data_IF_941837258584
#
_entry.id   IF_941837258584
#
_cell.length_a   1.000
_cell.length_b   1.000
_cell.length_c   1.000
_cell.angle_alpha   90.00
_cell.angle_beta   90.00
_cell.angle_gamma   90.00
#
_symmetry.space_group_name_H-M   'P 1'
#
loop_
_entity.id
_entity.type
_entity.pdbx_description
1 polymer ?
#
# COMPACT_ATOMS: atom_id res chain seq x y z
N UNK A 1 18.82 13.71 7.25
CA UNK A 1 18.58 14.34 7.13
C UNK A 1 17.24 14.73 7.39
N UNK A 2 16.47 15.89 7.91
CA UNK A 2 15.32 15.58 8.30
C UNK A 2 14.44 16.62 6.71
N UNK A 3 13.52 16.10 6.21
CA UNK A 3 12.55 17.10 5.38
C UNK A 3 11.39 16.95 5.65
N UNK A 4 10.38 17.98 5.06
CA UNK A 4 8.84 18.04 4.75
C UNK A 4 8.55 16.23 4.39
N UNK A 5 7.72 16.11 5.01
CA UNK A 5 6.95 14.70 4.75
C UNK A 5 6.45 15.15 3.08
N UNK A 6 6.22 16.41 2.69
CA UNK A 6 5.81 16.97 1.24
C UNK A 6 7.18 16.37 0.53
N UNK A 7 8.09 16.71 0.80
CA UNK A 7 9.35 16.41 0.18
C UNK A 7 9.93 14.62 -0.12
N UNK A 8 9.82 14.13 0.97
CA UNK A 8 9.57 12.81 1.06
C UNK A 8 8.66 12.06 -0.02
N UNK A 9 7.45 12.30 0.10
CA UNK A 9 6.36 11.89 -0.38
C UNK A 9 7.06 11.96 -2.10
N UNK A 10 6.89 13.12 -2.52
CA UNK A 10 7.44 13.44 -4.01
C UNK A 10 8.78 12.64 -4.09
N UNK A 11 9.30 12.06 -3.60
CA UNK A 11 10.49 11.14 -4.17
C UNK A 11 10.26 9.54 -4.23
N UNK A 12 11.03 9.19 -5.52
CA UNK A 12 10.45 8.20 -5.22
C UNK A 12 11.59 6.92 -4.78
N UNK A 13 10.98 5.95 -4.33
CA UNK A 13 11.70 4.85 -3.50
C UNK A 13 12.91 4.77 -4.01
N UNK A 14 14.29 4.81 -2.76
CA UNK A 14 15.53 4.81 -3.52
C UNK A 14 16.57 3.48 -3.07
N UNK A 15 15.85 2.45 -2.00
CA UNK A 15 16.46 1.32 -1.92
C UNK A 15 16.45 0.38 -2.79
N UNK A 16 17.96 -0.42 -3.05
CA UNK A 16 17.58 -1.25 -4.34
C UNK A 16 16.86 -2.31 -4.24
N UNK A 17 16.22 -3.10 -4.87
CA UNK A 17 15.48 -4.49 -5.04
C UNK A 17 15.94 -5.27 -6.05
N UNK A 18 16.55 -6.49 -5.42
CA UNK A 18 16.45 -7.74 -6.02
C UNK A 18 15.42 -8.32 -6.08
N UNK A 19 14.17 -8.32 -7.46
CA UNK A 19 13.17 -9.51 -7.81
C UNK A 19 13.51 -10.45 -7.89
N UNK A 20 13.09 -11.47 -7.07
CA UNK A 20 12.99 -13.05 -7.44
C UNK A 20 12.11 -13.77 -8.21
N UNK A 21 11.13 -12.43 -9.08
CA UNK A 21 9.96 -13.41 -9.72
C UNK A 21 9.58 -14.71 -9.28
N UNK A 22 9.63 -14.96 -8.10
CA UNK A 22 8.83 -15.67 -7.11
C UNK A 22 7.31 -15.63 -6.79
N UNK A 23 6.16 -16.22 -7.06
CA UNK A 23 4.88 -15.30 -6.85
C UNK A 23 4.04 -16.05 -5.81
N UNK A 24 3.70 -15.12 -5.06
CA UNK A 24 2.84 -16.07 -4.11
C UNK A 24 1.05 -15.76 -4.24
N UNK A 25 0.69 -16.88 -3.91
CA UNK A 25 -0.95 -17.55 -3.94
C UNK A 25 -1.65 -17.14 -2.47
N UNK A 26 -2.92 -16.69 -2.90
CA UNK A 26 -3.73 -16.85 -1.45
C UNK A 26 -4.77 -17.46 -2.30
N UNK A 27 -5.14 -18.74 -0.99
CA UNK A 27 -6.37 -19.20 -1.57
C UNK A 27 -7.05 -19.30 -0.29
N UNK A 28 -7.42 -17.89 0.11
CA UNK A 28 -8.47 -17.74 0.99
C UNK A 28 -9.84 -18.29 1.00
N UNK A 29 -10.24 -19.06 1.76
CA UNK A 29 -11.47 -19.79 1.38
C UNK A 29 -12.86 -18.56 1.55
N UNK A 30 -12.68 -17.61 2.35
CA UNK A 30 -13.76 -16.35 1.92
C UNK A 30 -13.41 -15.04 1.01
N UNK A 31 -12.49 -15.55 -0.26
CA UNK A 31 -12.29 -14.84 -1.15
C UNK A 31 -13.27 -15.10 -2.40
N UNK A 32 -13.68 -16.78 -1.91
CA UNK A 32 -14.02 -17.95 -3.23
C UNK A 32 -15.31 -16.68 -3.70
N UNK A 33 -16.28 -16.22 -2.93
CA UNK A 33 -17.62 -15.33 -2.93
C UNK A 33 -17.37 -13.92 -3.96
N UNK A 34 -16.39 -13.07 -3.71
CA UNK A 34 -16.22 -12.46 -4.42
C UNK A 34 -15.72 -12.33 -5.91
N UNK A 35 -16.25 -11.24 -6.68
CA UNK A 35 -16.00 -11.14 -8.29
C UNK A 35 -14.70 -11.23 -8.46
N UNK A 36 -13.91 -11.81 -9.71
CA UNK A 36 -12.49 -11.71 -9.93
C UNK A 36 -12.53 -10.02 -10.36
N UNK A 37 -11.15 -9.11 -10.60
CA UNK A 37 -10.69 -8.16 -11.20
C UNK A 37 -10.17 -8.47 -12.08
N UNK A 38 -10.28 -7.75 -13.51
CA UNK A 38 -10.41 -8.55 -14.96
C UNK A 38 -9.40 -7.13 -15.31
N UNK A 39 -10.41 -5.84 -15.53
CA UNK A 39 -9.53 -4.71 -15.62
C UNK A 39 -9.37 -3.83 -14.34
N UNK A 40 -8.08 -3.22 -14.83
CA UNK A 40 -7.71 -2.44 -13.94
C UNK A 40 -7.48 -0.99 -14.38
N UNK A 41 -8.47 0.06 -13.34
CA UNK A 41 -7.68 1.59 -13.57
C UNK A 41 -6.98 2.14 -13.35
N UNK A 42 -5.78 2.43 -14.60
CA UNK A 42 -4.33 2.63 -13.60
C UNK A 42 -3.68 3.92 -13.83
N UNK A 43 -3.69 4.26 -12.59
CA UNK A 43 -3.41 5.49 -12.62
C UNK A 43 -1.64 6.21 -12.67
N UNK A 44 -1.00 5.40 -13.13
CA UNK A 44 0.59 5.31 -13.33
C UNK A 44 0.62 4.98 -14.59
N UNK A 45 2.26 5.30 -15.10
CA UNK A 45 2.79 4.93 -16.58
C UNK A 45 3.91 5.24 -16.66
N UNK A 46 4.67 4.07 -17.14
CA UNK A 46 6.23 4.17 -17.20
C UNK A 46 6.58 4.89 -18.57
N UNK A 47 7.79 6.03 -18.34
CA UNK A 47 7.48 6.46 -19.08
C UNK A 47 9.50 5.81 -20.26
N UNK A 48 9.66 6.53 -21.05
CA UNK A 48 10.90 5.76 -21.79
C UNK A 48 12.42 5.59 -21.35
N UNK A 49 12.61 6.40 -19.88
CA UNK A 49 13.64 6.65 -19.10
C UNK A 49 13.45 5.86 -17.87
N UNK A 50 12.52 5.02 -17.86
CA UNK A 50 12.38 4.41 -16.23
C UNK A 50 11.61 5.31 -15.27
N UNK A 51 11.27 6.66 -15.74
CA UNK A 51 10.29 7.48 -14.81
C UNK A 51 9.43 6.67 -14.37
N UNK A 52 8.76 6.98 -13.61
CA UNK A 52 7.36 6.50 -13.23
C UNK A 52 6.05 7.93 -13.61
N UNK A 53 5.26 8.16 -13.83
CA UNK A 53 4.58 9.41 -14.04
C UNK A 53 3.11 9.17 -13.21
N UNK A 54 2.74 9.45 -12.15
CA UNK A 54 1.48 8.62 -11.16
C UNK A 54 0.83 10.16 -11.94
N UNK A 55 -0.49 9.94 -12.00
CA UNK A 55 -2.05 10.08 -11.80
C UNK A 55 -2.68 10.31 -10.89
N UNK A 56 -2.71 11.64 -9.98
CA UNK A 56 -3.18 11.94 -8.87
C UNK A 56 -4.40 12.31 -8.32
N UNK A 57 -5.16 12.51 -10.29
CA UNK A 57 -7.07 13.34 -10.30
C UNK A 57 -8.10 12.35 -9.82
N UNK A 58 -7.25 10.91 -9.74
CA UNK A 58 -8.48 9.73 -9.65
C UNK A 58 -8.19 10.35 -7.54
N UNK A 59 -7.65 10.48 -6.87
CA UNK A 59 -7.90 10.94 -5.55
C UNK A 59 -8.59 12.02 -5.28
N UNK A 60 -9.05 12.57 -4.31
CA UNK A 60 -10.09 13.87 -3.22
C UNK A 60 -9.05 14.33 -4.45
N UNK A 61 -9.44 15.54 -3.89
CA UNK A 61 -8.07 16.87 -4.03
C UNK A 61 -7.42 16.95 -2.74
N UNK A 62 -6.54 17.79 -2.52
CA UNK A 62 -5.65 17.75 -1.22
C UNK A 62 -6.96 18.93 -0.80
N UNK A 63 -7.30 18.86 0.73
CA UNK A 63 -8.13 19.44 1.71
C UNK A 63 -7.64 20.76 2.51
N UNK A 64 -7.48 21.71 2.95
CA UNK A 64 -6.80 22.81 3.89
C UNK A 64 -6.01 21.80 4.99
N UNK A 65 -6.54 21.14 5.67
CA UNK A 65 -5.68 20.33 6.35
C UNK A 65 -5.11 19.22 6.27
N UNK A 66 -4.42 19.28 5.06
CA UNK A 66 -3.52 17.78 4.60
C UNK A 66 -2.28 19.21 4.72
N UNK A 67 -2.54 20.46 4.31
CA UNK A 67 -1.29 20.89 4.71
C UNK A 67 -0.46 20.84 5.54
N UNK A 68 -1.09 20.67 7.28
CA UNK A 68 -0.74 20.69 8.12
C UNK A 68 -0.31 19.21 8.31
N UNK A 69 -0.37 18.27 7.68
CA UNK A 69 0.47 16.52 7.65
C UNK A 69 1.74 16.93 6.98
N UNK A 70 1.45 17.38 5.71
CA UNK A 70 2.64 17.89 4.44
C UNK A 70 3.64 18.60 5.42
N UNK A 71 3.42 19.18 6.13
CA UNK A 71 4.88 20.22 6.98
C UNK A 71 5.33 19.32 7.60
N UNK A 72 4.79 18.18 8.25
CA UNK A 72 5.06 17.26 9.83
C UNK A 72 7.03 17.11 9.02
N UNK A 73 7.85 17.13 10.25
CA UNK A 73 8.84 16.07 9.31
C UNK A 73 8.94 14.93 9.32
N UNK A 74 9.61 14.65 8.01
CA UNK A 74 10.00 13.21 8.42
C UNK A 74 11.84 13.17 8.01
N UNK A 75 11.79 11.82 7.84
CA UNK A 75 13.17 11.80 7.65
C UNK A 75 13.09 10.40 6.48
N UNK A 76 14.04 10.53 6.17
CA UNK A 76 14.33 9.56 4.59
C UNK A 76 14.33 8.56 5.20
N UNK A 77 14.15 7.10 4.64
CA UNK A 77 14.32 6.12 4.85
C UNK A 77 16.43 5.28 4.45
N UNK A 78 16.37 4.64 5.66
CA UNK A 78 18.18 4.44 5.93
C UNK A 78 18.29 3.44 4.67
N UNK A 79 19.41 3.67 4.40
CA UNK A 79 19.39 3.07 2.92
C UNK A 79 20.09 1.44 2.99
N UNK A 80 19.07 0.71 2.53
CA UNK A 80 19.48 -0.87 2.64
C UNK A 80 19.30 -1.49 1.46
N UNK A 81 19.48 -2.93 1.01
CA UNK A 81 19.60 -3.45 0.05
C UNK A 81 18.69 -4.38 0.08
N UNK A 82 17.77 -4.90 -0.48
CA UNK A 82 16.63 -5.69 -0.58
C UNK A 82 16.54 -6.79 -1.49
N UNK A 83 15.74 -8.11 -0.82
CA UNK A 83 15.92 -9.44 -1.59
C UNK A 83 14.61 -9.93 -1.64
N UNK A 84 14.10 -9.65 -2.58
CA UNK A 84 12.74 -9.81 -2.44
C UNK A 84 12.23 -11.36 -2.59
N UNK A 85 12.30 -12.26 -1.50
CA UNK A 85 12.48 -13.84 -1.81
C UNK A 85 11.20 -13.73 -0.87
N UNK A 86 10.48 -13.46 -0.15
CA UNK A 86 9.17 -13.92 0.70
C UNK A 86 8.29 -12.77 0.84
N UNK A 87 7.28 -12.97 1.32
CA UNK A 87 5.96 -11.45 1.25
C UNK A 87 6.45 -11.01 2.25
N UNK A 88 7.02 -10.95 3.41
CA UNK A 88 7.56 -10.46 4.28
C UNK A 88 8.71 -9.79 3.91
N UNK A 89 9.86 -9.99 3.29
CA UNK A 89 10.57 -9.22 2.71
C UNK A 89 9.37 -7.80 1.43
N UNK A 90 8.71 -8.18 1.13
CA UNK A 90 8.17 -6.63 0.54
C UNK A 90 7.28 -6.12 1.14
N UNK A 91 6.45 -6.52 2.63
CA UNK A 91 5.79 -5.58 3.75
C UNK A 91 7.23 -4.93 4.11
N UNK A 92 8.37 -5.79 4.86
CA UNK A 92 9.64 -5.00 5.16
C UNK A 92 9.90 -3.54 4.43
N UNK A 93 9.98 -3.98 3.32
CA UNK A 93 10.12 -2.90 1.89
C UNK A 93 9.22 -1.89 1.79
N UNK A 94 8.03 -1.91 1.66
CA UNK A 94 6.85 -1.14 2.15
C UNK A 94 6.68 -0.37 2.73
N UNK A 95 7.05 -0.80 4.24
CA UNK A 95 7.06 -0.10 5.53
C UNK A 95 8.16 0.75 5.67
N UNK A 96 9.24 0.36 4.88
CA UNK A 96 10.57 1.15 5.40
C UNK A 96 10.37 2.60 4.25
N UNK A 97 10.28 2.26 2.57
CA UNK A 97 10.12 2.95 1.59
C UNK A 97 8.79 3.79 1.93
N UNK A 98 7.46 3.48 2.03
CA UNK A 98 6.64 3.81 1.54
C UNK A 98 5.55 4.33 2.99
N UNK A 99 5.07 3.24 3.84
CA UNK A 99 4.44 3.46 4.97
C UNK A 99 4.51 4.37 5.87
N UNK A 100 6.27 4.41 6.44
CA UNK A 100 6.92 4.97 7.21
C UNK A 100 7.26 6.73 6.84
N UNK A 101 7.35 7.11 5.53
CA UNK A 101 7.80 8.12 5.19
C UNK A 101 6.12 8.98 5.31
N UNK A 102 4.81 7.83 4.68
CA UNK A 102 3.52 8.77 4.65
C UNK A 102 2.99 8.81 6.32
N UNK A 103 3.47 8.06 7.08
CA UNK A 103 2.60 7.86 8.66
C UNK A 103 3.66 9.07 9.48
N UNK A 104 4.26 9.45 9.12
CA UNK A 104 5.33 10.87 9.38
C UNK A 104 4.38 12.16 9.74
N UNK A 105 3.38 12.14 8.30
CA UNK A 105 2.71 13.63 8.03
C UNK A 105 1.43 13.17 9.18
N UNK A 106 1.13 11.90 9.74
CA UNK A 106 0.31 12.06 10.57
C UNK A 106 0.58 11.53 12.12
N UNK A 107 1.74 11.74 12.34
CA UNK A 107 2.08 12.00 13.72
C UNK A 107 1.85 12.87 14.84
N UNK A 108 0.46 13.78 14.03
CA UNK A 108 -0.15 14.70 15.27
C UNK A 108 -1.78 14.92 14.79
N UNK A 109 -1.67 14.92 13.45
CA UNK A 109 -3.00 15.12 12.89
C UNK A 109 -3.79 14.43 11.64
N UNK A 110 -4.43 13.22 12.17
CA UNK A 110 -4.49 13.28 13.72
C UNK A 110 -3.28 11.78 13.88
N UNK A 111 -3.23 11.46 15.40
CA UNK A 111 -1.81 10.27 15.45
C UNK A 111 -2.62 8.56 14.93
N UNK A 112 -1.91 8.16 13.71
CA UNK A 112 -2.51 7.03 13.22
C UNK A 112 -1.26 6.08 14.14
N UNK A 113 -1.75 4.51 14.32
CA UNK A 113 -1.37 3.77 15.37
C UNK A 113 -1.48 2.57 14.30
N UNK A 114 -0.44 2.37 13.84
CA UNK A 114 0.12 0.94 12.81
C UNK A 114 0.07 -0.36 13.78
N UNK A 115 -0.52 -1.21 13.64
CA UNK A 115 -0.76 -2.90 14.26
C UNK A 115 -0.32 -3.58 12.80
N UNK A 116 0.24 -4.87 13.23
CA UNK A 116 0.92 -5.89 12.03
C UNK A 116 0.18 -6.90 12.38
N UNK A 117 0.04 -8.20 11.83
CA UNK A 117 -0.83 -9.28 12.30
C UNK A 117 -2.46 -8.86 12.97
N UNK A 118 -3.18 -7.78 12.83
CA UNK A 118 -3.99 -7.20 13.21
C UNK A 118 -5.30 -7.69 13.61
N UNK A 119 -6.79 -7.53 13.99
CA UNK A 119 -7.57 -8.69 13.64
C UNK A 119 -8.51 -7.40 13.08
N UNK A 120 -9.13 -7.38 12.14
CA UNK A 120 -10.24 -7.08 11.72
C UNK A 120 -11.54 -6.60 13.20
N UNK A 121 -11.48 -4.86 13.08
CA UNK A 121 -12.61 -4.31 13.95
C UNK A 121 -14.07 -4.96 13.85
N UNK A 122 -14.35 -6.14 14.25
CA UNK A 122 -15.45 -6.74 13.63
C UNK A 122 -16.13 -7.14 14.74
N UNK A 123 -17.55 -6.82 14.90
CA UNK A 123 -18.26 -7.46 16.20
C UNK A 123 -18.65 -9.40 16.00
N UNK A 124 -18.20 -9.71 15.00
CA UNK A 124 -18.25 -11.19 14.52
C UNK A 124 -16.61 -11.49 14.71
N UNK A 125 -16.51 -12.78 15.59
CA UNK A 125 -15.78 -13.50 16.04
C UNK A 125 -15.32 -14.40 14.36
N UNK A 126 -15.03 -13.53 13.81
CA UNK A 126 -13.69 -13.88 12.79
C UNK A 126 -12.69 -14.15 12.86
N UNK A 127 -11.42 -15.11 12.60
CA UNK A 127 -10.19 -15.72 13.11
C UNK A 127 -9.12 -14.88 11.73
N UNK A 128 -9.55 -13.98 11.05
CA UNK A 128 -9.04 -13.77 10.42
C UNK A 128 -7.93 -12.57 10.35
N UNK A 129 -6.89 -12.66 10.44
CA UNK A 129 -5.65 -11.64 11.04
C UNK A 129 -5.28 -10.59 9.36
N UNK A 130 -5.12 -9.43 8.92
CA UNK A 130 -4.62 -8.57 8.25
C UNK A 130 -3.29 -8.27 8.38
N UNK A 131 -2.17 -8.27 7.35
CA UNK A 131 -0.90 -8.53 7.82
C UNK A 131 -0.37 -6.75 8.12
N UNK A 132 -1.27 -5.57 8.07
CA UNK A 132 -1.49 -4.30 8.63
C UNK A 132 -2.52 -3.74 9.00
N UNK A 133 -2.47 -2.90 9.69
CA UNK A 133 -3.82 -2.10 10.40
C UNK A 133 -3.21 -0.92 10.84
N UNK A 134 -3.98 0.38 9.79
CA UNK A 134 -3.93 1.57 10.46
C UNK A 134 -4.85 2.19 11.23
N UNK A 135 -5.23 2.42 12.19
CA UNK A 135 -6.24 3.31 12.86
C UNK A 135 -5.55 4.41 13.74
N UNK A 136 -6.77 4.99 14.07
CA UNK A 136 -6.97 6.32 15.44
C UNK A 136 -8.05 6.08 15.77
N UNK A 137 -7.69 6.70 17.05
CA UNK A 137 -8.74 6.76 18.34
C UNK A 137 -9.60 8.13 18.50
N UNK A 138 -10.85 8.39 18.10
CA UNK A 138 -12.11 8.68 18.22
C UNK A 138 -12.81 8.63 19.53
N UNK A 139 -13.11 9.61 20.23
CA UNK A 139 -14.12 9.44 21.45
C UNK A 139 -13.61 7.78 22.38
N UNK A 140 -11.98 7.80 22.34
CA UNK A 140 -11.71 6.85 23.25
C UNK A 140 -11.71 5.16 22.05
N UNK A 141 -12.62 5.39 21.50
CA UNK A 141 -12.64 4.07 20.67
C UNK A 141 -12.00 3.97 19.45
N UNK A 142 -11.07 3.03 19.55
CA UNK A 142 -9.96 2.37 18.07
C UNK A 142 -10.74 2.74 17.20
N UNK A 143 -10.56 3.25 15.72
CA UNK A 143 -11.14 2.34 14.16
C UNK A 143 -10.39 2.53 13.18
N UNK A 144 -10.35 1.59 12.67
CA UNK A 144 -9.69 1.32 11.57
C UNK A 144 -9.55 1.98 10.37
N UNK A 145 -8.70 2.80 9.67
CA UNK A 145 -8.67 3.72 8.36
C UNK A 145 -8.66 2.75 7.23
N UNK A 146 -7.48 2.22 7.28
CA UNK A 146 -7.05 1.00 6.09
C UNK A 146 -6.25 -0.33 6.92
N UNK A 147 -6.49 -1.21 5.97
CA UNK A 147 -5.79 -2.25 5.96
C UNK A 147 -5.09 -2.41 4.81
N UNK A 148 -4.13 -3.33 5.08
CA UNK A 148 -3.15 -3.83 3.93
C UNK A 148 -2.97 -4.86 3.89
N UNK A 149 -2.93 -5.67 2.88
CA UNK A 149 -2.70 -7.64 2.42
C UNK A 149 -2.15 -7.25 1.36
N UNK A 150 -0.42 -8.26 1.81
CA UNK A 150 0.86 -7.72 0.66
C UNK A 150 0.88 -9.32 -0.35
N UNK A 151 0.48 -9.52 -1.72
CA UNK A 151 1.08 -10.63 -1.93
C UNK A 151 2.26 -9.89 -3.09
N UNK A 152 2.68 -11.15 -3.85
CA UNK A 152 4.16 -11.04 -4.08
C UNK A 152 3.96 -11.44 -5.51
N UNK A 153 4.12 -10.52 -6.70
CA UNK A 153 4.18 -10.83 -8.08
C UNK A 153 2.86 -10.98 -8.44
N UNK A 154 1.54 -10.90 -7.71
CA UNK A 154 0.27 -11.05 -8.59
C UNK A 154 0.62 -10.65 -9.87
N UNK A 155 0.86 -9.07 -10.52
CA UNK A 155 0.59 -8.72 -11.49
C UNK A 155 2.00 -8.90 -12.26
N UNK A 156 2.32 -8.70 -13.30
CA UNK A 156 3.17 -8.80 -14.36
C UNK A 156 3.62 -6.84 -14.74
N UNK A 157 4.49 -6.16 -14.88
CA UNK A 157 5.01 -5.10 -15.14
C UNK A 157 3.82 -4.59 -16.81
N UNK A 158 3.97 -5.82 -17.47
CA UNK A 158 3.56 -5.24 -18.79
C UNK A 158 1.37 -5.92 -18.45
N UNK A 159 1.45 -6.34 -17.76
CA UNK A 159 -0.12 -6.25 -17.59
C UNK A 159 -0.87 -5.25 -16.83
N UNK A 160 -0.03 -4.68 -15.87
CA UNK A 160 -0.39 -3.38 -15.09
C UNK A 160 -0.48 -2.36 -15.91
N UNK A 161 0.65 -2.04 -16.59
CA UNK A 161 0.60 -1.04 -17.53
C UNK A 161 -0.98 -0.85 -18.17
N UNK A 162 -1.25 -2.36 -19.26
CA UNK A 162 -1.75 -2.73 -19.72
C UNK A 162 -3.58 -2.34 -19.54
N UNK A 163 -3.56 -2.28 -17.79
CA UNK A 163 -4.69 -2.24 -17.01
C UNK A 163 -5.45 -3.37 -17.82
N UNK A 164 -4.79 -5.06 -17.77
CA UNK A 164 -5.73 -6.25 -18.38
C UNK A 164 -4.98 -7.27 -17.45
N UNK A 165 -5.95 -7.68 -16.84
CA UNK A 165 -5.35 -8.93 -15.82
C UNK A 165 -5.34 -10.19 -16.59
N UNK A 166 -4.47 -11.15 -16.82
CA UNK A 166 -4.06 -12.30 -17.45
C UNK A 166 -5.21 -13.58 -16.33
N UNK A 167 -5.91 -14.47 -17.35
CA UNK A 167 -7.28 -15.57 -16.40
C UNK A 167 -6.03 -16.11 -15.15
N UNK A 168 -4.89 -16.20 -14.83
CA UNK A 168 -4.39 -16.54 -13.70
C UNK A 168 -4.41 -16.00 -12.33
N UNK A 169 -4.38 -14.50 -12.15
CA UNK A 169 -4.68 -13.42 -11.14
C UNK A 169 -6.13 -13.59 -10.43
N UNK A 170 -6.77 -14.76 -11.16
CA UNK A 170 -8.02 -14.89 -10.64
C UNK A 170 -8.85 -14.56 -9.11
N UNK A 171 -7.66 -15.23 -8.33
CA UNK A 171 -7.78 -15.69 -7.12
C UNK A 171 -7.35 -15.04 -6.09
N UNK A 172 -6.41 -14.00 -6.18
CA UNK A 172 -5.97 -13.03 -5.38
C UNK A 172 -6.69 -11.36 -4.77
N UNK A 173 -7.01 -10.58 -4.97
CA UNK A 173 -7.83 -9.65 -4.63
C UNK A 173 -8.86 -9.37 -4.60
N UNK A 174 -9.42 -8.72 -3.80
CA UNK A 174 -10.54 -7.73 -3.57
C UNK A 174 -9.76 -6.25 -4.25
N UNK A 175 -11.18 -5.32 -4.39
CA UNK A 175 -10.79 -4.15 -4.99
C UNK A 175 -10.03 -2.88 -4.39
N UNK A 176 -8.95 -3.10 -4.97
CA UNK A 176 -8.03 -1.49 -5.06
C UNK A 176 -6.34 -1.46 -5.21
N UNK A 177 -6.37 -1.37 -6.28
CA UNK A 177 -4.87 -1.80 -6.80
C UNK A 177 -4.03 -0.47 -6.39
N UNK A 178 -2.98 -0.58 -6.06
CA UNK A 178 -1.49 1.02 -5.83
C UNK A 178 -0.40 0.61 -5.81
N UNK A 179 0.42 1.01 -6.89
CA UNK A 179 2.11 1.11 -7.01
C UNK A 179 2.46 -0.33 -7.56
N UNK A 180 3.93 -0.04 -8.36
CA UNK A 180 4.61 -0.79 -8.83
C UNK A 180 6.04 -1.51 -8.40
N UNK A 181 6.25 -2.34 -8.94
CA UNK A 181 7.43 -3.52 -8.41
C UNK A 181 6.82 -4.26 -6.72
N UNK A 182 6.06 -4.27 -6.40
CA UNK A 182 5.37 -4.87 -5.46
C UNK A 182 3.55 -4.78 -5.35
N UNK A 183 3.06 -5.60 -5.95
CA UNK A 183 1.36 -5.22 -5.56
C UNK A 183 0.77 -4.91 -4.40
N UNK A 184 0.37 -3.77 -4.20
CA UNK A 184 -0.04 -3.27 -3.03
C UNK A 184 -1.87 -3.46 -3.12
N UNK A 185 -2.33 -4.01 -1.84
CA UNK A 185 -3.99 -3.58 -1.90
C UNK A 185 -3.71 -2.77 -0.64
N UNK A 186 -4.30 -1.64 -0.90
CA UNK A 186 -4.65 -0.71 0.09
C UNK A 186 -6.39 -0.79 0.18
N UNK A 187 -7.11 -1.22 1.06
CA UNK A 187 -8.65 -1.11 0.89
C UNK A 187 -8.37 0.09 2.16
N UNK A 188 -9.26 1.08 1.86
CA UNK A 188 -9.65 2.47 2.38
C UNK A 188 -11.07 1.30 2.70
N UNK A 189 -11.15 1.91 4.14
CA UNK A 189 -12.75 1.13 4.53
C UNK A 189 -12.73 2.89 5.21
N UNK A 190 -13.38 3.63 4.62
CA UNK A 190 -14.18 4.82 4.89
C UNK A 190 -15.39 4.87 3.73
N UNK A 191 -16.40 4.43 4.41
CA UNK A 191 -17.93 5.28 3.87
C UNK A 191 -18.69 5.95 4.98
#
# INVERSE_FOLDING_TARGET
MSSSVATLIGQHPSNPCQDTHLISGSSKSWTKPFPYIANLIVHSRMQSDQATQADFRAFHPEYDDDSLRLQEHGNAPNERSYRMNSEEDGVTWFHTEVSNVVLAAFKRYPHIVQASHDRPMSESRDDHTVDVAYSVYTGGARKHMAIGEFKRGPISAKQWQQGKLTRHLRRACPRNFEGQHTHFILASALG
#
